data_IF_099673858228
#
_entry.id   IF_099673858228
#
_cell.length_a   1.000
_cell.length_b   1.000
_cell.length_c   1.000
_cell.angle_alpha   90.00
_cell.angle_beta   90.00
_cell.angle_gamma   90.00
#
_symmetry.space_group_name_H-M   'P 1'
#
loop_
_entity.id
_entity.type
_entity.pdbx_description
1 polymer ?
#
# COMPACT_ATOMS: atom_id res chain seq x y z
N UNK A 1 -8.06 65.88 -17.51
CA UNK A 1 -9.62 64.40 -17.32
C UNK A 1 -8.61 63.55 -17.70
N UNK A 2 -8.24 62.88 -16.37
CA UNK A 2 -7.33 61.32 -16.46
C UNK A 2 -8.61 60.38 -17.35
N UNK A 3 -7.80 59.39 -18.16
CA UNK A 3 -7.81 58.63 -19.29
C UNK A 3 -8.90 57.69 -18.11
N UNK A 4 -9.63 57.04 -17.58
CA UNK A 4 -10.26 55.75 -16.66
C UNK A 4 -9.93 54.34 -17.62
N UNK A 5 -9.85 55.06 -19.13
CA UNK A 5 -9.49 53.35 -19.78
C UNK A 5 -7.93 52.98 -20.03
N UNK A 6 -7.31 54.45 -19.72
CA UNK A 6 -5.36 53.95 -19.20
C UNK A 6 -5.44 53.28 -18.07
N UNK A 7 -6.00 53.31 -16.75
CA UNK A 7 -5.99 53.03 -15.72
C UNK A 7 -6.30 51.85 -15.74
N UNK A 8 -7.08 51.28 -16.31
CA UNK A 8 -8.30 50.07 -16.38
C UNK A 8 -7.14 48.89 -17.10
N UNK A 9 -6.40 49.20 -18.27
CA UNK A 9 -5.78 48.78 -18.86
C UNK A 9 -4.42 48.56 -18.53
N UNK A 10 -3.38 49.60 -17.50
CA UNK A 10 -2.56 48.82 -16.58
C UNK A 10 -2.97 48.32 -15.33
N UNK A 11 -3.66 47.73 -15.13
CA UNK A 11 -4.03 46.67 -13.80
C UNK A 11 -4.75 45.55 -14.60
N UNK A 12 -5.18 45.67 -15.40
CA UNK A 12 -5.24 44.64 -16.52
C UNK A 12 -3.75 43.90 -16.79
N UNK A 13 -2.95 44.64 -17.38
CA UNK A 13 -1.55 44.40 -17.90
C UNK A 13 -0.54 43.89 -16.55
N UNK A 14 -1.02 44.43 -15.43
CA UNK A 14 0.27 44.12 -13.74
C UNK A 14 -0.72 42.76 -13.76
N UNK A 15 -2.31 42.50 -13.32
CA UNK A 15 -2.79 40.89 -12.77
C UNK A 15 -2.29 39.82 -13.82
N UNK A 16 -2.07 40.05 -15.54
CA UNK A 16 -1.72 39.30 -16.39
C UNK A 16 -0.01 38.84 -16.11
N UNK A 17 0.39 40.25 -15.77
CA UNK A 17 2.10 39.50 -15.79
C UNK A 17 1.75 38.61 -14.40
N UNK A 18 1.34 38.89 -13.08
CA UNK A 18 0.92 38.61 -12.34
C UNK A 18 0.52 36.98 -12.02
N UNK A 19 -0.26 36.74 -13.09
CA UNK A 19 -0.57 35.22 -13.25
C UNK A 19 0.07 34.10 -14.08
N UNK A 20 1.12 34.82 -14.84
CA UNK A 20 2.13 34.47 -15.26
C UNK A 20 3.52 34.26 -14.61
N UNK A 21 3.46 34.87 -13.54
CA UNK A 21 5.08 34.90 -12.96
C UNK A 21 4.50 33.99 -11.92
N UNK A 22 3.36 33.69 -11.27
CA UNK A 22 2.27 32.69 -10.20
C UNK A 22 2.82 30.94 -10.77
N UNK A 23 2.03 31.38 -12.47
CA UNK A 23 2.34 29.89 -13.13
C UNK A 23 3.94 29.54 -13.43
N UNK A 24 4.39 30.23 -13.76
CA UNK A 24 6.17 30.22 -14.09
C UNK A 24 6.86 29.75 -12.38
N UNK A 25 6.08 30.01 -11.56
CA UNK A 25 7.27 29.80 -10.65
C UNK A 25 5.97 28.24 -9.79
N UNK A 26 5.09 28.27 -10.47
CA UNK A 26 4.27 26.80 -9.49
C UNK A 26 4.80 25.95 -10.87
N UNK A 27 4.94 25.98 -11.95
CA UNK A 27 5.87 24.86 -12.85
C UNK A 27 7.37 24.73 -12.45
N UNK A 28 7.91 25.63 -11.60
CA UNK A 28 9.41 25.50 -11.44
C UNK A 28 9.45 24.48 -10.14
N UNK A 29 8.67 24.88 -9.44
CA UNK A 29 8.13 23.81 -8.06
C UNK A 29 7.76 22.41 -8.81
N UNK A 30 8.54 21.80 -9.43
CA UNK A 30 7.73 20.39 -9.28
C UNK A 30 7.64 20.11 -7.95
N UNK A 31 6.47 19.52 -7.88
CA UNK A 31 6.25 18.69 -6.42
C UNK A 31 7.04 18.04 -6.08
N UNK A 32 8.22 18.17 -4.98
CA UNK A 32 8.74 17.13 -4.75
C UNK A 32 7.85 16.37 -4.36
N UNK A 33 8.27 15.08 -5.02
CA UNK A 33 7.84 13.61 -4.47
C UNK A 33 7.60 13.66 -3.23
N UNK A 34 6.86 13.79 -2.32
CA UNK A 34 7.01 13.07 -1.29
C UNK A 34 7.72 12.17 -0.82
N UNK A 35 9.17 12.43 -0.40
CA UNK A 35 9.40 11.19 -0.02
C UNK A 35 8.55 11.17 1.47
N UNK A 36 7.85 9.27 1.35
CA UNK A 36 7.30 9.26 2.48
C UNK A 36 8.73 8.72 3.34
N UNK A 37 8.52 9.91 4.48
CA UNK A 37 9.23 9.71 5.42
C UNK A 37 8.63 8.69 6.29
N UNK A 38 7.68 8.19 6.32
CA UNK A 38 7.32 7.04 7.23
C UNK A 38 7.81 5.51 6.55
N UNK A 39 7.89 4.87 7.45
CA UNK A 39 8.36 3.22 7.44
C UNK A 39 7.81 2.61 5.97
N UNK A 40 8.72 2.85 4.76
CA UNK A 40 8.20 2.26 3.91
C UNK A 40 7.31 0.33 3.94
N UNK A 41 6.52 0.32 4.02
CA UNK A 41 6.33 -1.12 3.97
C UNK A 41 6.97 -1.96 3.41
N UNK A 42 7.82 -3.05 3.58
CA UNK A 42 8.31 -3.81 3.05
C UNK A 42 9.95 -3.26 2.82
N UNK A 43 10.55 -3.83 1.75
CA UNK A 43 11.80 -3.26 1.64
C UNK A 43 12.50 -2.23 0.89
N UNK A 44 13.47 -1.91 1.94
CA UNK A 44 13.77 -0.37 1.58
C UNK A 44 14.60 -0.29 0.25
N UNK A 45 14.22 0.55 -0.89
CA UNK A 45 15.18 0.61 -2.00
C UNK A 45 16.60 0.01 -2.37
N UNK A 46 16.58 -0.95 -3.03
CA UNK A 46 17.95 -1.49 -3.12
C UNK A 46 18.14 -2.39 -1.92
N UNK A 47 17.70 -2.55 -1.32
CA UNK A 47 17.79 -3.52 0.27
C UNK A 47 17.69 -5.16 -0.71
N UNK A 48 18.96 -5.61 -0.31
CA UNK A 48 18.58 -7.40 -0.33
C UNK A 48 17.71 -8.42 0.18
N UNK A 49 16.87 -9.15 -0.80
CA UNK A 49 15.69 -9.76 0.01
C UNK A 49 16.33 -10.30 1.13
N UNK A 50 17.51 -10.76 1.33
CA UNK A 50 18.01 -11.70 2.58
C UNK A 50 18.12 -10.98 3.86
N UNK A 51 18.33 -9.69 3.75
CA UNK A 51 18.76 -8.49 4.45
C UNK A 51 17.22 -8.25 4.86
N UNK A 52 16.40 -8.23 4.43
CA UNK A 52 15.34 -7.46 4.39
C UNK A 52 14.63 -8.73 5.51
N UNK A 53 14.66 -9.95 4.90
CA UNK A 53 13.98 -11.11 5.41
C UNK A 53 15.00 -11.15 7.13
N UNK A 54 15.95 -11.11 7.54
CA UNK A 54 16.97 -10.90 8.90
C UNK A 54 16.01 -10.02 9.26
N UNK A 55 16.23 -8.69 9.26
CA UNK A 55 15.08 -7.55 9.85
C UNK A 55 13.73 -7.94 10.31
N UNK A 56 12.77 -8.24 9.24
CA UNK A 56 11.53 -9.08 9.14
C UNK A 56 11.56 -9.63 10.67
N UNK A 57 12.34 -10.66 10.42
CA UNK A 57 12.67 -11.83 11.98
C UNK A 57 12.70 -11.28 13.18
N UNK A 58 13.78 -10.11 12.98
CA UNK A 58 13.90 -9.58 14.31
C UNK A 58 13.12 -8.66 14.90
N UNK A 59 12.16 -7.89 14.03
CA UNK A 59 10.93 -7.47 14.37
C UNK A 59 9.91 -8.52 14.96
N UNK A 60 10.02 -9.53 14.65
CA UNK A 60 8.93 -10.45 15.17
C UNK A 60 9.46 -10.84 16.26
N UNK A 61 10.65 -10.99 16.53
CA UNK A 61 11.25 -11.48 17.68
C UNK A 61 11.63 -10.89 18.80
N UNK A 62 11.29 -9.20 18.37
CA UNK A 62 11.41 -8.50 19.66
C UNK A 62 9.82 -8.05 19.97
N UNK A 63 8.68 -8.72 19.28
CA UNK A 63 7.31 -8.69 19.47
C UNK A 63 7.16 -9.81 20.33
N UNK A 64 7.60 -10.80 19.87
CA UNK A 64 7.60 -12.55 21.17
C UNK A 64 8.33 -12.06 22.54
N UNK A 65 9.12 -11.14 22.66
CA UNK A 65 9.42 -10.56 24.04
C UNK A 65 8.93 -9.24 24.79
N UNK A 66 8.43 -8.88 24.00
CA UNK A 66 7.79 -8.00 24.21
C UNK A 66 5.64 -8.21 24.22
N UNK A 67 5.09 -8.79 23.89
CA UNK A 67 3.77 -9.02 24.11
C UNK A 67 2.95 -9.84 25.04
N UNK A 68 2.19 -9.61 25.34
CA UNK A 68 1.45 -9.77 26.71
C UNK A 68 0.27 -11.25 26.14
N UNK A 69 0.00 -11.89 26.69
CA UNK A 69 -1.41 -12.66 26.28
C UNK A 69 -2.41 -11.47 25.44
N UNK A 70 -3.04 -11.61 24.42
CA UNK A 70 -4.03 -11.14 24.14
C UNK A 70 -3.59 -9.79 23.17
N UNK A 71 -2.24 -9.11 23.52
CA UNK A 71 -1.77 -8.34 22.48
C UNK A 71 -1.71 -8.62 20.98
N UNK A 72 -2.33 -7.98 19.52
CA UNK A 72 -2.48 -7.92 18.63
C UNK A 72 -1.59 -7.25 18.16
N UNK A 73 -0.49 -7.37 17.16
CA UNK A 73 0.11 -6.40 16.47
C UNK A 73 -0.26 -6.35 14.64
N UNK A 74 -0.17 -5.34 14.37
CA UNK A 74 0.05 -5.40 12.79
C UNK A 74 1.32 -5.66 12.35
N UNK A 75 1.27 -6.44 11.40
CA UNK A 75 2.73 -6.78 10.29
C UNK A 75 2.32 -7.27 8.86
N UNK A 76 3.06 -6.56 7.76
CA UNK A 76 3.25 -7.02 7.00
C UNK A 76 3.77 -8.54 6.46
N UNK A 77 3.25 -9.35 5.90
CA UNK A 77 3.28 -10.57 5.58
C UNK A 77 3.98 -10.83 4.11
N UNK A 78 5.42 -10.96 3.61
CA UNK A 78 5.77 -10.94 2.25
C UNK A 78 5.37 -12.80 1.88
N UNK A 79 5.11 -13.04 0.43
CA UNK A 79 4.89 -14.19 -0.03
C UNK A 79 6.82 -14.65 -0.87
N UNK A 80 6.77 -15.59 -1.31
CA UNK A 80 7.82 -16.00 -1.72
C UNK A 80 7.76 -16.03 -3.12
N UNK A 81 6.95 -16.26 -3.62
CA UNK A 81 6.27 -15.83 -5.13
C UNK A 81 4.79 -15.13 -4.85
N UNK A 82 4.58 -14.63 -6.18
CA UNK A 82 3.26 -13.58 -5.62
C UNK A 82 2.24 -14.60 -5.96
N UNK A 83 1.07 -14.61 -5.09
CA UNK A 83 0.15 -15.51 -4.67
C UNK A 83 -1.22 -15.37 -5.74
N UNK A 84 -2.04 -16.19 -5.87
CA UNK A 84 -3.49 -15.56 -6.27
C UNK A 84 -4.31 -15.67 -4.69
N UNK A 85 -5.85 -14.71 -5.15
CA UNK A 85 -5.87 -14.10 -3.82
C UNK A 85 -6.57 -15.37 -3.18
N UNK A 86 -7.37 -16.14 -3.69
CA UNK A 86 -7.48 -18.15 -3.15
C UNK A 86 -6.18 -18.60 -2.60
N UNK A 87 -4.95 -18.32 -2.78
CA UNK A 87 -3.95 -19.29 -2.53
C UNK A 87 -3.91 -18.13 -0.88
N UNK A 88 -3.67 -17.07 -0.97
CA UNK A 88 -3.51 -15.59 -0.09
C UNK A 88 -4.46 -16.07 0.80
N UNK A 89 -5.92 -15.93 0.80
CA UNK A 89 -6.65 -16.39 1.39
C UNK A 89 -6.69 -17.68 2.59
N UNK A 90 -6.24 -18.66 1.73
CA UNK A 90 -6.07 -19.96 2.56
C UNK A 90 -5.29 -20.14 3.17
N UNK A 91 -3.97 -19.10 3.06
CA UNK A 91 -2.45 -19.01 3.90
C UNK A 91 -2.48 -18.06 5.40
N UNK A 92 -3.62 -17.06 5.09
CA UNK A 92 -4.21 -16.20 6.50
C UNK A 92 -5.19 -16.66 6.61
N UNK A 93 -5.55 -18.06 6.91
CA UNK A 93 -7.12 -18.63 7.15
C UNK A 93 -7.20 -18.29 8.81
N UNK A 94 -6.57 -18.35 9.16
CA UNK A 94 -6.72 -18.32 10.97
C UNK A 94 -6.00 -17.09 11.59
N UNK A 95 -5.64 -15.77 10.44
CA UNK A 95 -5.41 -14.55 10.55
C UNK A 95 -7.01 -13.78 11.12
N UNK A 96 -6.75 -13.41 12.69
CA UNK A 96 -7.67 -12.22 12.72
C UNK A 96 -8.78 -11.84 12.07
N UNK A 97 -7.67 -10.26 11.01
CA UNK A 97 -8.13 -9.75 10.45
C UNK A 97 -6.91 -9.83 9.34
N UNK A 98 -7.07 -9.20 8.13
CA UNK A 98 -5.80 -8.89 6.88
C UNK A 98 -6.74 -7.70 6.64
N UNK A 99 -6.38 -6.31 6.91
CA UNK A 99 -6.58 -5.00 6.88
C UNK A 99 -5.89 -4.30 5.42
N UNK A 100 -4.65 -5.13 4.63
CA UNK A 100 -4.83 -4.89 3.31
C UNK A 100 -4.00 -5.62 2.38
N UNK A 101 -4.44 -5.74 1.01
CA UNK A 101 -3.65 -6.56 0.12
C UNK A 101 -2.37 -5.99 -0.37
N UNK A 102 -1.26 -6.38 -0.68
CA UNK A 102 -0.26 -5.88 -1.55
C UNK A 102 -0.03 -6.85 -3.09
N UNK A 103 -0.42 -5.95 -3.92
CA UNK A 103 -0.77 -6.91 -5.26
C UNK A 103 0.32 -6.43 -5.96
N UNK A 104 0.85 -7.93 -6.78
CA UNK A 104 2.35 -7.09 -7.41
C UNK A 104 2.32 -5.86 -8.07
N UNK A 105 3.72 -5.30 -8.07
CA UNK A 105 4.02 -4.20 -8.61
C UNK A 105 2.67 -2.93 -7.89
N UNK A 106 1.90 -2.47 -6.73
CA UNK A 106 1.40 -1.84 -7.07
C UNK A 106 1.60 -1.48 -5.15
N UNK A 107 1.02 -0.38 -4.75
CA UNK A 107 0.63 0.17 -3.46
C UNK A 107 -0.46 -0.83 -2.99
N UNK A 108 0.27 -0.85 -1.39
CA UNK A 108 -1.20 -1.44 -0.73
C UNK A 108 -2.13 -1.30 -0.52
N UNK A 109 -3.09 -1.82 -1.12
CA UNK A 109 -5.11 -1.12 -1.03
C UNK A 109 -5.27 -1.90 0.65
N UNK A 110 -6.08 -1.68 1.27
CA UNK A 110 -6.39 -1.35 2.20
C UNK A 110 -8.00 -2.63 1.79
N UNK A 111 -8.41 -3.52 2.26
CA UNK A 111 -9.34 -4.62 2.69
C UNK A 111 -9.99 -4.49 3.18
N UNK A 112 -12.11 -4.15 3.01
CA UNK A 112 -12.60 -4.27 3.84
C UNK A 112 -13.04 -6.07 4.84
N UNK A 113 -12.84 -6.16 5.75
CA UNK A 113 -13.30 -7.33 6.40
C UNK A 113 -14.89 -8.15 6.08
N UNK A 114 -14.38 -9.47 5.11
CA UNK A 114 -16.11 -9.84 5.18
C UNK A 114 -16.85 -10.11 6.31
N UNK A 115 -18.43 -10.05 6.42
CA UNK A 115 -18.91 -10.17 7.69
C UNK A 115 -19.49 -11.60 7.31
N UNK A 116 -19.12 -12.73 8.29
CA UNK A 116 -19.58 -13.59 8.57
C UNK A 116 -18.53 -14.96 8.61
N UNK A 117 -18.13 -15.77 8.15
CA UNK A 117 -17.11 -17.02 8.00
C UNK A 117 -16.37 -16.33 7.25
N UNK A 118 -15.23 -16.37 7.61
CA UNK A 118 -13.87 -15.29 7.33
C UNK A 118 -13.37 -15.58 6.82
N UNK A 119 -13.24 -17.20 5.96
CA UNK A 119 -12.24 -17.61 4.86
C UNK A 119 -12.63 -17.70 3.63
N UNK A 120 -13.74 -18.23 3.26
CA UNK A 120 -14.48 -17.56 2.12
C UNK A 120 -14.81 -16.83 1.01
N UNK A 121 -15.00 -15.89 1.77
CA UNK A 121 -15.30 -14.03 1.46
C UNK A 121 -13.86 -13.73 1.32
N UNK A 122 -12.87 -14.30 1.67
CA UNK A 122 -11.62 -13.21 1.72
C UNK A 122 -10.66 -13.16 0.01
N UNK A 123 -11.07 -14.46 -0.18
CA UNK A 123 -10.94 -14.31 -1.67
C UNK A 123 -11.50 -13.97 -2.79
N UNK A 124 -13.05 -13.44 -2.52
CA UNK A 124 -13.52 -12.19 -3.63
C UNK A 124 -13.34 -11.41 -2.88
N UNK A 125 -13.23 -10.53 -1.62
CA UNK A 125 -12.73 -9.75 -1.28
C UNK A 125 -11.54 -8.71 -2.17
N UNK A 126 -10.45 -9.48 -2.03
CA UNK A 126 -9.27 -9.70 -2.44
C UNK A 126 -9.37 -9.51 -3.83
N UNK A 127 -9.92 -10.13 -4.61
CA UNK A 127 -10.24 -10.45 -6.10
C UNK A 127 -10.51 -9.08 -6.31
N UNK A 128 -11.92 -8.35 -5.76
CA UNK A 128 -12.53 -7.66 -6.10
C UNK A 128 -11.37 -6.05 -5.95
N UNK A 129 -11.16 -5.95 -4.63
CA UNK A 129 -9.93 -5.21 -4.46
C UNK A 129 -8.38 -5.24 -4.99
N UNK A 130 -7.97 -6.09 -5.61
CA UNK A 130 -7.18 -6.17 -6.40
C UNK A 130 -7.43 -5.72 -8.08
N UNK A 131 -8.25 -5.79 -8.49
CA UNK A 131 -8.81 -5.59 -9.71
C UNK A 131 -9.14 -4.46 -9.93
N UNK A 132 -9.70 -4.07 -8.54
CA UNK A 132 -10.23 -2.33 -8.61
C UNK A 132 -8.52 -1.00 -8.18
N UNK A 133 -7.42 -1.97 -7.92
CA UNK A 133 -5.96 -1.93 -7.76
C UNK A 133 -5.58 -1.22 -9.27
N UNK A 134 -5.58 -2.45 -10.01
CA UNK A 134 -5.22 -2.28 -11.16
C UNK A 134 -5.70 -1.57 -12.04
N UNK A 135 -7.32 -1.08 -11.67
CA UNK A 135 -7.91 -0.28 -13.03
C UNK A 135 -7.50 0.85 -13.04
N UNK A 136 -7.26 1.42 -11.48
CA UNK A 136 -6.93 2.81 -10.65
C UNK A 136 -5.89 3.19 -11.66
N UNK A 137 -4.53 1.99 -11.10
CA UNK A 137 -3.35 2.69 -11.86
C UNK A 137 -3.40 2.55 -12.94
N UNK A 138 -3.30 1.93 -13.73
CA UNK A 138 -3.56 1.48 -15.25
C UNK A 138 -4.05 2.60 -16.11
N UNK A 139 -5.65 2.84 -15.72
CA UNK A 139 -6.43 3.77 -16.98
C UNK A 139 -7.03 2.75 -17.43
N UNK A 140 -6.60 1.37 -17.27
CA UNK A 140 -7.18 0.35 -18.51
C UNK A 140 -8.75 0.41 -19.04
N UNK A 141 -8.88 -0.11 -19.63
CA UNK A 141 -10.34 -0.35 -20.60
C UNK A 141 -11.16 -2.04 -19.40
N UNK A 142 -11.83 -2.20 -20.55
CA UNK A 142 -12.44 -3.41 -19.68
C UNK A 142 -11.94 -4.65 -20.03
N UNK A 143 -10.85 -4.55 -21.12
CA UNK A 143 -9.97 -5.87 -21.15
C UNK A 143 -9.38 -6.60 -20.11
N UNK A 144 -9.38 -5.79 -18.72
CA UNK A 144 -8.66 -5.76 -17.31
C UNK A 144 -9.17 -6.85 -17.08
N UNK A 145 -10.43 -6.86 -16.84
CA UNK A 145 -11.49 -8.02 -16.12
C UNK A 145 -11.04 -9.45 -16.35
N UNK A 146 -10.05 -9.28 -17.16
CA UNK A 146 -9.99 -11.12 -16.93
C UNK A 146 -8.88 -11.30 -16.74
N UNK A 147 -7.38 -10.32 -16.20
CA UNK A 147 -6.27 -10.75 -15.74
C UNK A 147 -6.33 -10.77 -14.45
N UNK A 148 -5.09 -11.83 -14.02
CA UNK A 148 -5.35 -12.48 -12.73
C UNK A 148 -4.77 -11.78 -12.19
N UNK A 149 -5.22 -10.86 -11.30
CA UNK A 149 -4.22 -10.51 -9.96
C UNK A 149 -3.17 -11.08 -9.03
N UNK A 150 -1.96 -11.04 -9.23
CA UNK A 150 -1.01 -11.79 -8.17
C UNK A 150 -1.05 -10.74 -6.62
N UNK A 151 -0.59 -11.22 -5.77
CA UNK A 151 -0.46 -10.99 -4.23
C UNK A 151 1.20 -10.69 -3.95
N UNK A 152 1.52 -10.09 -3.68
CA UNK A 152 3.06 -10.05 -3.15
C UNK A 152 3.37 -10.21 -2.16
N UNK A 153 2.32 -9.89 -0.97
CA UNK A 153 1.92 -10.16 0.40
C UNK A 153 0.51 -9.04 0.49
N UNK A 154 0.71 -9.62 2.02
CA UNK A 154 -1.06 -8.54 3.26
C UNK A 154 -0.46 -7.94 4.39
N UNK A 155 -0.73 -7.12 4.61
CA UNK A 155 -1.07 -6.60 6.21
C UNK A 155 -2.23 -7.09 6.91
N UNK A 156 -2.12 -7.35 7.47
CA UNK A 156 -2.53 -8.37 8.83
C UNK A 156 -2.76 -7.64 10.16
N UNK A 157 -3.29 -7.90 11.07
CA UNK A 157 -3.30 -7.85 12.44
C UNK A 157 -4.14 -9.32 12.94
N UNK A 158 -2.62 -9.92 14.07
CA UNK A 158 -2.88 -11.13 14.99
C UNK A 158 -1.68 -11.26 15.69
N UNK A 159 -2.29 -11.92 16.62
CA UNK A 159 -0.97 -11.90 18.17
C UNK A 159 0.12 -12.48 17.84
N UNK A 160 0.92 -12.85 18.43
CA UNK A 160 2.50 -13.06 18.04
C UNK A 160 2.57 -14.68 17.63
N UNK A 161 1.71 -15.15 17.85
CA UNK A 161 1.71 -16.68 17.74
C UNK A 161 1.34 -16.92 17.00
N UNK A 162 0.12 -16.57 16.27
CA UNK A 162 -0.24 -16.37 14.94
C UNK A 162 0.44 -15.84 13.76
N UNK A 163 1.29 -15.13 14.16
CA UNK A 163 2.36 -14.70 13.11
C UNK A 163 3.34 -15.48 12.92
N UNK A 164 3.81 -16.10 14.25
CA UNK A 164 4.55 -16.97 14.01
C UNK A 164 4.27 -18.11 12.97
N UNK A 165 3.21 -18.59 12.90
CA UNK A 165 2.78 -19.53 12.70
C UNK A 165 3.01 -19.65 11.05
N UNK A 166 2.54 -18.36 10.80
CA UNK A 166 2.75 -17.42 8.93
C UNK A 166 4.38 -17.58 8.74
N UNK A 167 4.83 -17.18 9.97
CA UNK A 167 6.44 -17.04 9.18
C UNK A 167 6.67 -18.47 9.52
N UNK A 168 6.37 -19.40 9.24
CA UNK A 168 6.95 -21.10 8.91
C UNK A 168 6.06 -21.66 8.12
N UNK A 169 5.39 -20.68 7.36
CA UNK A 169 5.01 -21.09 6.09
C UNK A 169 5.24 -21.17 5.12
N UNK A 170 5.50 -22.67 4.14
CA UNK A 170 6.33 -22.45 3.31
C UNK A 170 6.13 -21.38 1.72
N UNK A 171 4.94 -20.88 1.71
CA UNK A 171 4.80 -20.10 0.93
C UNK A 171 4.93 -18.45 1.41
N UNK A 172 5.45 -18.09 2.63
CA UNK A 172 5.88 -16.30 3.51
C UNK A 172 7.19 -16.82 3.55
N UNK A 173 7.73 -15.60 2.74
CA UNK A 173 9.13 -15.56 2.82
C UNK A 173 9.56 -15.04 4.39
N UNK A 174 8.72 -13.68 4.48
CA UNK A 174 9.19 -12.28 6.24
C UNK A 174 7.83 -12.45 6.39
N UNK A 175 7.50 -12.26 7.49
CA UNK A 175 6.45 -11.32 8.75
C UNK A 175 7.29 -10.73 9.20
N UNK A 176 7.15 -9.24 8.92
CA UNK A 176 7.65 -7.93 9.63
C UNK A 176 6.84 -7.49 10.13
N UNK A 177 6.94 -7.25 11.88
CA UNK A 177 5.90 -6.43 12.85
C UNK A 177 6.37 -5.05 12.93
N UNK A 178 5.10 -4.38 12.46
CA UNK A 178 5.11 -2.60 11.77
C UNK A 178 5.11 -1.95 13.48
#
# INVERSE_FOLDING_TARGET
MRHPLAAAAAVFGACALLIVALYAVGMSHAPATPTLQGDALGPDPGEPAEEYSQRAAATLDSARRQSTPGDSHLALVAFDAPQSCDAAASAYRDVPRVNAIVPEGLPPKDTPEPVGETSAGRGEVCEREARRAVQRESGAGPDWAQASVLLAGAVVTADVATLSRLAESSHVRSVEVL
#
